data_IF_726979572525
#
_entry.id   IF_726979572525
#
_cell.length_a   1.000
_cell.length_b   1.000
_cell.length_c   1.000
_cell.angle_alpha   90.00
_cell.angle_beta   90.00
_cell.angle_gamma   90.00
#
_symmetry.space_group_name_H-M   'P 1'
#
loop_
_entity.id
_entity.type
_entity.pdbx_description
1 polymer ?
#
# COMPACT_ATOMS: atom_id res chain seq x y z
N UNK A 1 -15.30 11.27 1.64
CA UNK A 1 -15.39 10.25 2.37
C UNK A 1 -15.04 10.89 3.47
N UNK A 2 -13.73 10.94 3.94
CA UNK A 2 -13.68 11.67 5.89
C UNK A 2 -14.55 12.12 6.16
N UNK A 3 -14.93 13.53 5.00
CA UNK A 3 -16.16 14.36 5.72
C UNK A 3 -17.42 13.96 6.21
N UNK A 4 -17.84 12.89 5.01
CA UNK A 4 -19.24 12.43 5.53
C UNK A 4 -19.49 11.65 6.80
N UNK A 5 -18.13 10.75 7.11
CA UNK A 5 -17.98 10.27 8.13
C UNK A 5 -17.86 11.42 9.33
N UNK A 6 -17.33 12.42 9.06
CA UNK A 6 -17.53 13.42 9.91
C UNK A 6 -19.08 13.88 10.69
N UNK A 7 -19.38 14.10 8.94
CA UNK A 7 -20.97 14.78 9.03
C UNK A 7 -22.01 13.64 9.84
N UNK A 8 -21.41 12.50 9.95
CA UNK A 8 -22.60 11.45 10.38
C UNK A 8 -22.32 11.18 11.41
N UNK A 9 -21.06 11.59 12.30
CA UNK A 9 -20.76 11.76 13.86
C UNK A 9 -21.44 13.01 14.76
N UNK A 10 -21.50 14.17 13.60
CA UNK A 10 -22.43 14.81 13.72
C UNK A 10 -23.76 14.93 14.28
N UNK A 11 -24.21 13.93 13.31
CA UNK A 11 -25.50 13.85 13.35
C UNK A 11 -26.06 12.58 14.53
N UNK A 12 -25.27 12.62 15.06
CA UNK A 12 -24.70 11.45 16.27
C UNK A 12 -24.97 10.27 15.99
N UNK A 13 -24.76 9.72 14.55
CA UNK A 13 -23.73 8.25 14.22
C UNK A 13 -22.39 7.77 14.53
N UNK A 14 -22.51 6.79 15.71
CA UNK A 14 -21.31 6.55 16.78
C UNK A 14 -20.22 5.94 15.38
N UNK A 15 -19.22 5.77 15.44
CA UNK A 15 -18.02 6.05 14.73
C UNK A 15 -17.92 4.18 14.50
N UNK A 16 -18.11 3.49 15.49
CA UNK A 16 -18.43 1.99 15.96
C UNK A 16 -19.46 1.49 14.97
N UNK A 17 -20.65 2.23 14.66
CA UNK A 17 -21.67 1.71 13.85
C UNK A 17 -21.61 2.30 12.49
N UNK A 18 -20.37 2.75 11.76
CA UNK A 18 -20.21 2.82 10.82
C UNK A 18 -18.90 2.05 10.19
N UNK A 19 -19.04 1.39 9.15
CA UNK A 19 -18.03 0.87 8.27
C UNK A 19 -18.28 1.11 6.56
N UNK A 20 -16.50 0.90 6.70
CA UNK A 20 -15.91 0.75 5.46
C UNK A 20 -15.55 -0.48 4.94
N UNK A 21 -16.22 -1.20 3.74
CA UNK A 21 -15.83 -1.89 2.98
C UNK A 21 -15.45 -1.63 1.71
N UNK A 22 -13.85 -3.08 1.53
CA UNK A 22 -13.37 -2.78 0.82
C UNK A 22 -13.17 -4.66 -0.18
N UNK A 23 -13.21 -4.67 -1.32
CA UNK A 23 -12.78 -5.99 -2.25
C UNK A 23 -11.10 -6.35 -1.59
N UNK A 24 -10.44 -5.46 -1.08
CA UNK A 24 -9.05 -6.27 -1.06
C UNK A 24 -8.72 -5.01 -0.01
N UNK A 25 -7.54 -5.27 0.72
CA UNK A 25 -7.41 -4.57 1.88
C UNK A 25 -6.36 -3.31 1.40
N UNK A 26 -5.13 -3.86 0.61
CA UNK A 26 -4.98 -2.52 -0.29
C UNK A 26 -5.67 -1.31 -0.99
N UNK A 27 -7.00 -1.55 -1.14
CA UNK A 27 -7.86 -0.29 -1.13
C UNK A 27 -7.86 0.91 -0.04
N UNK A 28 -7.85 0.39 0.82
CA UNK A 28 -8.18 0.73 1.96
C UNK A 28 -6.90 1.77 2.76
N UNK A 29 -5.58 2.03 1.69
CA UNK A 29 -4.52 2.85 2.28
C UNK A 29 -4.62 3.83 2.26
N UNK A 30 -5.11 4.75 1.11
CA UNK A 30 -5.54 6.10 1.15
C UNK A 30 -6.07 6.73 2.26
N UNK A 31 -7.27 5.78 1.81
CA UNK A 31 -8.52 6.20 3.53
C UNK A 31 -7.87 6.21 4.64
N UNK A 32 -6.87 4.97 5.20
CA UNK A 32 -6.06 4.90 6.09
C UNK A 32 -4.98 6.20 6.44
N UNK A 33 -4.70 6.70 5.86
CA UNK A 33 -3.78 8.03 5.30
C UNK A 33 -4.60 9.21 5.83
N UNK A 34 -5.48 9.47 5.23
CA UNK A 34 -6.29 10.56 5.26
C UNK A 34 -7.40 10.27 6.70
N UNK A 35 -7.94 9.26 7.36
CA UNK A 35 -8.17 9.20 8.66
C UNK A 35 -7.02 9.40 9.48
N UNK A 36 -6.04 8.87 9.57
CA UNK A 36 -4.65 9.22 10.39
C UNK A 36 -4.90 10.68 10.43
N UNK A 37 -4.62 11.39 9.75
CA UNK A 37 -3.94 12.95 9.43
C UNK A 37 -5.60 13.48 9.69
N UNK A 38 -6.69 13.15 9.75
CA UNK A 38 -7.90 13.87 10.27
C UNK A 38 -8.34 13.33 11.58
N UNK A 39 -7.20 12.48 12.17
CA UNK A 39 -7.15 12.06 14.13
C UNK A 39 -8.40 11.66 13.95
N UNK A 40 -8.95 10.87 12.81
CA UNK A 40 -10.36 9.34 12.90
C UNK A 40 -9.92 8.11 13.80
N UNK A 41 -9.87 7.59 14.82
CA UNK A 41 -9.63 6.22 15.30
C UNK A 41 -10.60 4.98 14.31
N UNK A 42 -9.59 4.65 14.27
CA UNK A 42 -10.27 3.51 13.82
C UNK A 42 -10.14 1.91 14.01
N UNK A 43 -10.37 0.81 13.41
CA UNK A 43 -10.10 -0.65 13.32
C UNK A 43 -9.77 -1.43 12.46
N UNK A 44 -8.96 -2.33 11.95
CA UNK A 44 -8.76 -2.59 10.75
C UNK A 44 -9.30 -4.33 10.30
N UNK A 45 -10.26 -4.70 10.16
CA UNK A 45 -10.60 -6.52 9.55
C UNK A 45 -9.96 -7.01 8.80
N UNK A 46 -9.88 -8.53 7.94
CA UNK A 46 -9.31 -8.73 7.03
C UNK A 46 -8.45 -8.08 6.41
N UNK A 47 -7.67 -7.05 6.25
CA UNK A 47 -6.72 -6.44 5.75
C UNK A 47 -5.13 -7.00 5.95
N UNK A 48 -4.51 -7.85 5.61
CA UNK A 48 -2.90 -8.04 5.80
C UNK A 48 -2.48 -6.92 5.95
N UNK A 49 -1.48 -6.77 6.96
CA UNK A 49 -0.40 -5.91 7.34
C UNK A 49 0.72 -6.05 6.53
N UNK A 50 -0.02 -5.88 5.18
CA UNK A 50 0.75 -6.55 4.01
C UNK A 50 2.30 -5.53 4.38
N UNK A 51 2.40 -4.24 4.73
CA UNK A 51 3.34 -3.45 4.80
C UNK A 51 4.42 -4.10 5.98
N UNK A 52 3.90 -5.32 7.02
CA UNK A 52 4.93 -5.38 8.24
C UNK A 52 5.30 -7.00 7.53
N UNK A 53 4.85 -7.30 6.32
CA UNK A 53 5.34 -8.90 5.42
C UNK A 53 7.17 -8.85 5.36
N UNK A 54 7.24 -9.36 5.28
CA UNK A 54 9.04 -9.71 5.61
C UNK A 54 9.60 -9.28 4.26
N UNK A 55 8.44 -9.13 2.95
CA UNK A 55 9.05 -9.45 1.82
C UNK A 55 8.70 -8.06 1.46
N UNK A 56 7.73 -6.99 1.72
CA UNK A 56 7.38 -5.79 1.58
C UNK A 56 8.51 -4.82 2.70
N UNK A 57 8.97 -5.05 3.67
CA UNK A 57 10.19 -4.29 4.33
C UNK A 57 11.21 -5.22 3.60
N UNK A 58 11.67 -5.77 2.89
CA UNK A 58 12.87 -6.30 2.21
C UNK A 58 12.82 -4.82 1.26
N UNK A 59 11.79 -4.93 0.39
CA UNK A 59 11.49 -3.32 -0.76
C UNK A 59 11.77 -2.31 -0.40
N UNK A 60 10.84 -2.06 1.21
CA UNK A 60 11.13 -0.58 1.97
C UNK A 60 12.20 -0.26 2.03
N UNK A 61 13.20 -1.18 2.50
CA UNK A 61 14.54 -1.43 2.89
C UNK A 61 15.68 -0.74 1.90
N UNK A 62 15.30 -1.06 0.53
CA UNK A 62 15.83 -0.67 -0.93
C UNK A 62 15.88 0.72 -0.66
N UNK A 63 14.86 1.33 -0.54
CA UNK A 63 13.77 2.45 -0.49
C UNK A 63 14.27 3.49 0.32
N UNK A 64 14.37 2.72 1.61
CA UNK A 64 15.56 3.86 3.16
C UNK A 64 16.51 3.99 2.69
N UNK A 65 17.41 2.82 2.06
CA UNK A 65 19.03 3.50 2.21
C UNK A 65 18.86 4.06 0.55
N UNK A 66 17.79 4.01 0.04
CA UNK A 66 17.84 5.29 -1.11
C UNK A 66 17.72 6.73 -0.74
N UNK A 67 17.16 6.94 -0.23
CA UNK A 67 16.40 8.02 0.74
C UNK A 67 17.76 8.88 1.89
N UNK A 68 17.70 8.10 2.75
CA UNK A 68 18.87 8.06 3.79
C UNK A 68 20.12 7.11 3.54
N UNK A 69 21.08 7.21 2.90
CA UNK A 69 22.16 6.40 3.00
C UNK A 69 23.11 5.97 4.05
N UNK A 70 22.28 6.43 5.25
CA UNK A 70 22.65 6.12 6.52
C UNK A 70 21.96 5.40 7.40
N UNK A 71 20.85 4.72 7.18
CA UNK A 71 20.34 3.91 7.57
C UNK A 71 20.74 2.59 7.39
N UNK A 72 21.41 1.95 8.94
CA UNK A 72 22.42 1.26 9.10
C UNK A 72 21.15 -0.31 9.21
N UNK A 73 20.39 0.61 9.84
CA UNK A 73 19.07 -0.91 10.20
C UNK A 73 18.83 -1.19 8.73
N UNK A 74 18.28 -0.04 7.67
CA UNK A 74 17.97 -1.08 6.29
C UNK A 74 19.02 -1.30 5.62
N UNK A 75 20.34 -1.06 5.17
CA UNK A 75 21.37 -1.70 5.35
C UNK A 75 21.83 -3.05 5.67
N UNK A 76 21.83 -3.23 6.77
CA UNK A 76 21.65 -4.68 7.43
C UNK A 76 21.06 -5.67 7.09
N UNK A 77 19.53 -5.39 6.82
CA UNK A 77 18.43 -6.13 6.48
C UNK A 77 18.77 -6.60 4.75
N UNK A 78 18.88 -5.82 3.63
CA UNK A 78 19.25 -5.50 2.25
C UNK A 78 20.63 -6.72 2.47
N UNK A 79 21.44 -6.49 3.23
CA UNK A 79 23.36 -7.11 2.75
C UNK A 79 22.78 -8.36 3.39
N UNK A 80 22.11 -8.71 4.72
CA UNK A 80 21.72 -10.49 5.27
C UNK A 80 20.70 -11.10 3.89
N UNK A 81 20.17 -10.70 3.03
CA UNK A 81 19.64 -11.33 1.81
C UNK A 81 20.79 -12.05 0.46
N UNK A 82 21.73 -11.12 0.64
CA UNK A 82 22.63 -11.83 -0.22
C UNK A 82 23.61 -12.94 0.25
N UNK A 83 23.63 -13.95 -0.78
CA UNK A 83 24.33 -15.09 -0.99
C UNK A 83 25.70 -14.66 -0.25
N UNK A 84 26.39 -15.18 0.95
CA UNK A 84 28.13 -14.92 1.16
C UNK A 84 28.14 -13.67 2.26
N UNK A 85 26.64 -13.19 2.66
CA UNK A 85 27.03 -11.88 3.35
C UNK A 85 26.24 -12.28 4.69
N UNK A 86 26.86 -12.75 5.75
CA UNK A 86 26.65 -12.63 6.67
C UNK A 86 26.35 -11.58 7.70
N UNK A 87 26.01 -11.70 9.41
CA UNK A 87 26.24 -10.25 9.66
C UNK A 87 27.40 -9.64 9.93
N UNK A 88 28.98 -10.71 10.31
CA UNK A 88 30.03 -10.17 10.58
C UNK A 88 30.45 -8.77 9.06
N UNK A 89 30.04 -9.44 8.12
CA UNK A 89 30.31 -8.84 6.62
C UNK A 89 29.49 -7.84 6.49
N UNK A 90 28.25 -8.04 6.78
CA UNK A 90 26.83 -6.63 6.63
C UNK A 90 27.75 -5.56 7.69
N UNK A 91 28.10 -5.66 8.86
CA UNK A 91 28.71 -4.65 9.51
C UNK A 91 30.01 -3.93 8.93
N UNK A 92 30.52 -4.71 8.80
CA UNK A 92 31.69 -4.14 7.86
C UNK A 92 32.00 -3.03 7.00
N UNK A 93 30.48 -3.67 5.58
CA UNK A 93 30.27 -2.66 4.78
C UNK A 93 29.50 -1.46 5.02
N UNK A 94 28.66 -1.90 6.10
CA UNK A 94 27.88 -0.68 6.87
C UNK A 94 29.13 0.81 7.12
N UNK A 95 29.72 -0.12 7.66
CA UNK A 95 30.99 0.47 8.64
C UNK A 95 31.59 1.82 7.38
N UNK A 96 32.14 0.52 6.54
CA UNK A 96 32.57 1.62 5.41
C UNK A 96 31.69 2.28 4.61
N UNK A 97 30.53 2.15 4.31
CA UNK A 97 29.23 2.57 3.82
C UNK A 97 29.25 4.35 4.48
N UNK A 98 29.57 3.77 5.88
CA UNK A 98 28.97 5.20 7.33
C UNK A 98 30.77 6.07 6.79
N UNK A 99 32.10 5.43 6.80
CA UNK A 99 33.04 5.96 7.01
C UNK A 99 33.39 6.55 5.43
N UNK A 100 33.20 6.19 4.24
CA UNK A 100 33.29 7.17 2.85
C UNK A 100 32.16 8.46 3.05
N UNK A 101 31.03 8.38 3.88
CA UNK A 101 30.70 10.16 4.20
C UNK A 101 30.51 10.32 5.52
N UNK A 102 32.15 11.25 5.82
CA UNK A 102 32.02 12.30 6.59
C UNK A 102 33.42 13.07 5.87
N UNK A 103 32.61 14.06 4.62
CA UNK A 103 33.07 15.13 4.44
C UNK A 103 31.97 15.70 4.64
N UNK A 104 31.80 16.98 5.84
CA UNK A 104 30.53 18.23 5.91
C UNK A 104 30.85 18.89 4.52
N UNK A 105 29.30 19.46 3.73
CA UNK A 105 29.77 20.53 2.78
C UNK A 105 30.31 21.66 3.11
N UNK A 106 31.40 21.70 3.70
CA UNK A 106 31.79 22.99 3.26
C UNK A 106 31.88 23.60 1.34
N UNK A 107 31.04 24.09 0.84
CA UNK A 107 31.44 24.79 -0.26
C UNK A 107 30.56 24.20 -1.61
N UNK A 108 29.26 24.72 -1.45
CA UNK A 108 27.79 24.65 -2.21
C UNK A 108 28.25 23.91 -3.69
N UNK A 109 28.78 22.49 -4.04
CA UNK A 109 28.85 21.54 -4.67
C UNK A 109 28.29 20.12 -4.35
N UNK A 110 27.55 20.19 -4.38
CA UNK A 110 26.13 19.23 -3.84
C UNK A 110 26.99 17.53 -4.12
N UNK A 111 27.13 16.82 -3.75
CA UNK A 111 27.78 15.47 -3.47
C UNK A 111 26.54 14.63 -4.23
N UNK A 112 25.68 14.82 -5.15
CA UNK A 112 24.63 14.27 -5.85
C UNK A 112 24.81 12.32 -5.46
N UNK A 113 24.02 12.25 -4.37
CA UNK A 113 23.54 10.78 -4.36
C UNK A 113 24.49 9.83 -5.46
N UNK A 114 24.46 10.38 -7.05
CA UNK A 114 25.07 9.48 -7.99
C UNK A 114 26.51 9.47 -7.69
N UNK A 115 27.36 10.15 -7.49
CA UNK A 115 28.58 10.04 -6.65
C UNK A 115 28.91 9.15 -5.36
N UNK A 116 27.99 8.91 -4.79
CA UNK A 116 28.22 8.36 -3.78
C UNK A 116 27.87 6.66 -4.37
N UNK A 117 26.95 6.14 -5.17
CA UNK A 117 27.31 4.77 -5.39
C UNK A 117 28.05 4.27 -6.94
N UNK A 118 28.77 5.79 -7.04
CA UNK A 118 29.99 5.36 -7.82
C UNK A 118 30.74 4.70 -7.25
N UNK A 119 31.28 4.74 -5.96
CA UNK A 119 32.55 4.96 -5.11
C UNK A 119 32.70 2.94 -4.52
N UNK A 120 31.93 2.24 -5.42
CA UNK A 120 31.40 1.08 -4.32
C UNK A 120 31.75 -0.26 -5.73
N UNK A 121 32.90 -0.07 -6.52
CA UNK A 121 33.47 -0.81 -7.37
C UNK A 121 34.56 -2.36 -6.98
N UNK A 122 35.02 -1.81 -5.97
CA UNK A 122 36.10 -2.84 -5.15
C UNK A 122 35.20 -4.17 -4.38
N UNK A 123 33.76 -4.61 -4.54
CA UNK A 123 33.58 -5.01 -3.74
C UNK A 123 33.33 -6.58 -4.26
N UNK A 124 33.48 -8.15 -3.93
CA UNK A 124 33.04 -8.72 -4.53
C UNK A 124 31.26 -8.82 -5.42
N UNK A 125 31.64 -9.79 -6.80
CA UNK A 125 30.55 -9.43 -7.86
C UNK A 125 29.29 -9.56 -6.76
N UNK A 126 28.79 -10.63 -6.25
CA UNK A 126 28.13 -10.00 -5.17
C UNK A 126 27.26 -8.70 -4.75
N UNK A 127 28.06 -8.02 -4.12
CA UNK A 127 27.35 -6.98 -3.67
C UNK A 127 27.74 -5.85 -4.63
N UNK A 128 28.46 -6.41 -5.62
CA UNK A 128 28.37 -4.60 -6.77
C UNK A 128 27.53 -5.03 -7.58
N UNK A 129 26.43 -6.34 -7.39
CA UNK A 129 25.46 -6.15 -8.53
C UNK A 129 24.44 -5.24 -7.58
N UNK A 130 24.36 -5.31 -6.16
CA UNK A 130 23.39 -4.98 -5.49
C UNK A 130 23.52 -2.91 -5.18
N UNK A 131 25.11 -2.85 -5.42
CA UNK A 131 25.02 -1.20 -5.43
C UNK A 131 25.16 -0.76 -7.57
N UNK A 132 25.27 -1.90 -8.20
CA UNK A 132 25.01 -1.04 -9.22
C UNK A 132 23.46 -0.94 -9.70
N UNK A 133 23.01 -2.14 -8.88
CA UNK A 133 21.45 -1.78 -8.61
C UNK A 133 20.99 -0.48 -8.23
N UNK A 134 21.45 -0.18 -7.29
CA UNK A 134 21.08 1.22 -6.15
C UNK A 134 21.60 2.09 -7.07
N UNK A 135 22.51 1.90 -8.05
CA UNK A 135 23.22 3.24 -8.67
C UNK A 135 22.21 3.40 -9.91
N UNK A 136 21.50 2.42 -10.71
CA UNK A 136 20.20 2.42 -11.64
C UNK A 136 19.52 3.69 -11.10
N UNK A 137 18.54 3.01 -9.80
CA UNK A 137 17.54 3.23 -9.50
C UNK A 137 17.99 4.56 -8.14
N UNK A 138 18.85 4.94 -8.53
CA UNK A 138 19.24 6.12 -7.27
C UNK A 138 19.11 7.88 -8.21
N UNK A 139 18.60 7.73 -9.63
CA UNK A 139 18.37 9.54 -10.07
C UNK A 139 17.27 9.81 -9.62
N UNK A 140 17.20 11.25 -9.38
CA UNK A 140 15.58 11.79 -8.66
C UNK A 140 14.97 12.03 -9.88
N UNK A 141 15.07 11.73 -10.97
CA UNK A 141 14.09 11.77 -12.10
C UNK A 141 13.24 10.77 -12.40
N UNK A 142 13.57 9.43 -11.63
CA UNK A 142 12.97 8.60 -11.83
C UNK A 142 11.99 8.39 -10.94
N UNK A 143 10.95 7.50 -11.00
CA UNK A 143 9.35 7.65 -10.12
C UNK A 143 9.32 6.68 -8.78
N UNK A 144 9.16 6.92 -7.94
CA UNK A 144 9.17 5.64 -7.00
C UNK A 144 8.49 4.00 -7.52
N UNK A 145 7.53 4.19 -8.34
CA UNK A 145 6.96 3.02 -8.89
C UNK A 145 8.20 2.31 -9.66
N UNK A 146 8.96 3.27 -10.60
CA UNK A 146 9.86 2.46 -11.53
C UNK A 146 11.18 2.16 -10.67
N UNK A 147 11.53 3.02 -9.81
CA UNK A 147 12.46 2.22 -8.34
C UNK A 147 12.07 1.09 -8.11
N UNK A 148 10.82 1.02 -7.32
CA UNK A 148 10.00 -0.43 -6.89
C UNK A 148 10.38 -1.47 -7.78
N UNK A 149 10.34 -1.13 -9.35
CA UNK A 149 9.64 -2.03 -10.33
C UNK A 149 10.84 -2.61 -10.27
N UNK A 150 12.45 -2.06 -10.12
CA UNK A 150 13.80 -2.40 -10.43
C UNK A 150 14.28 -2.85 -9.11
N UNK A 151 13.79 -2.86 -7.87
CA UNK A 151 13.90 -3.17 -6.99
C UNK A 151 13.49 -4.46 -7.13
N UNK A 152 11.90 -4.69 -7.20
CA UNK A 152 11.10 -6.04 -7.29
C UNK A 152 12.11 -7.03 -8.47
N UNK A 153 12.03 -7.07 -9.63
CA UNK A 153 13.06 -7.03 -10.58
C UNK A 153 14.32 -8.04 -9.99
N UNK A 154 15.45 -6.88 -9.38
CA UNK A 154 16.48 -7.50 -8.40
C UNK A 154 16.40 -8.63 -7.09
N UNK A 155 15.11 -8.47 -6.77
CA UNK A 155 14.91 -8.97 -5.78
C UNK A 155 14.26 -10.35 -5.94
N UNK A 156 13.77 -10.98 -7.21
CA UNK A 156 12.46 -11.69 -7.87
C UNK A 156 13.86 -13.28 -7.64
N UNK A 157 14.90 -13.15 -8.10
CA UNK A 157 15.94 -14.16 -8.02
C UNK A 157 15.97 -15.03 -6.67
N UNK A 158 16.37 -13.94 -5.66
CA UNK A 158 16.82 -13.71 -4.19
C UNK A 158 15.27 -14.51 -3.39
N UNK A 159 14.10 -13.65 -3.91
CA UNK A 159 12.82 -13.97 -3.38
C UNK A 159 12.34 -15.03 -3.70
N UNK A 160 12.34 -15.76 -4.82
CA UNK A 160 12.00 -17.25 -4.73
C UNK A 160 12.63 -18.46 -4.90
N UNK A 161 14.09 -18.33 -4.68
CA UNK A 161 14.77 -18.90 -3.44
C UNK A 161 14.40 -19.32 -1.85
N UNK A 162 14.16 -17.93 -1.37
CA UNK A 162 13.87 -17.92 0.36
C UNK A 162 12.48 -18.59 0.23
N UNK A 163 11.45 -17.93 -0.45
CA UNK A 163 10.21 -18.62 0.33
C UNK A 163 9.27 -19.50 -0.94
N UNK A 164 8.98 -20.68 -0.18
CA UNK A 164 8.31 -21.69 -0.87
C UNK A 164 6.58 -20.94 -1.10
N UNK A 165 5.97 -19.67 -0.72
CA UNK A 165 5.13 -19.40 -0.90
C UNK A 165 5.69 -18.04 -1.83
N UNK A 166 5.91 -18.09 -2.92
CA UNK A 166 6.69 -16.96 -3.56
C UNK A 166 5.62 -16.35 -4.45
N UNK A 167 4.66 -17.44 -5.31
CA UNK A 167 3.61 -16.32 -5.93
C UNK A 167 2.42 -15.86 -5.64
N UNK A 168 2.53 -15.98 -3.96
CA UNK A 168 1.29 -15.08 -3.22
C UNK A 168 1.66 -13.66 -2.86
N UNK A 169 3.37 -14.41 -2.27
CA UNK A 169 3.88 -12.44 -2.09
C UNK A 169 4.23 -11.71 -3.50
N UNK A 170 4.63 -12.70 -4.40
CA UNK A 170 4.42 -11.76 -5.26
C UNK A 170 3.09 -10.89 -5.77
N UNK A 171 2.22 -11.28 -5.87
CA UNK A 171 0.91 -10.56 -5.54
C UNK A 171 1.21 -9.10 -4.17
N UNK A 172 1.45 -9.38 -3.36
CA UNK A 172 1.38 -8.69 -2.54
C UNK A 172 2.65 -7.37 -2.74
N UNK A 173 3.63 -7.72 -3.36
CA UNK A 173 4.06 -6.71 -4.01
C UNK A 173 4.19 -6.13 -5.17
N UNK A 174 3.35 -6.58 -5.89
CA UNK A 174 2.87 -5.82 -7.31
C UNK A 174 1.44 -5.21 -6.18
N UNK A 175 0.84 -5.15 -5.52
CA UNK A 175 -0.09 -4.16 -4.46
C UNK A 175 0.56 -3.18 -4.48
N UNK A 176 1.84 -3.76 -3.43
CA UNK A 176 2.59 -2.82 -3.18
C UNK A 176 2.89 -1.21 -4.05
N UNK A 177 3.84 -1.96 -5.31
CA UNK A 177 3.76 -0.86 -6.64
C UNK A 177 2.76 -0.21 -7.37
N UNK A 178 1.67 -0.63 -7.59
CA UNK A 178 0.15 0.17 -7.28
C UNK A 178 -0.14 1.41 -6.54
N UNK A 179 0.36 1.04 -5.21
CA UNK A 179 0.81 2.35 -4.03
C UNK A 179 1.52 3.20 -4.36
N UNK A 180 2.71 3.01 -5.35
CA UNK A 180 3.74 3.73 -5.22
C UNK A 180 3.12 5.10 -6.62
N UNK A 181 2.79 4.21 -7.36
CA UNK A 181 2.37 4.84 -8.70
C UNK A 181 1.59 6.54 -8.22
N UNK A 182 0.76 6.24 -7.07
CA UNK A 182 0.70 7.85 -6.51
C UNK A 182 1.52 8.89 -6.29
N UNK A 183 2.89 8.41 -5.75
CA UNK A 183 4.02 9.44 -5.37
C UNK A 183 5.28 9.98 -6.05
N UNK A 184 4.84 11.10 -6.08
CA UNK A 184 6.53 11.65 -6.86
C UNK A 184 7.97 11.84 -6.38
N UNK A 185 7.86 11.12 -5.22
CA UNK A 185 9.39 11.26 -4.32
C UNK A 185 9.28 10.00 -3.31
N UNK A 186 10.29 9.68 -3.49
CA UNK A 186 10.62 8.37 -2.34
C UNK A 186 10.31 8.86 -1.30
N UNK A 187 10.99 10.01 -0.30
CA UNK A 187 9.98 10.82 1.37
C UNK A 187 8.96 10.58 1.52
N UNK A 188 8.05 11.28 0.07
CA UNK A 188 6.88 11.26 0.43
C UNK A 188 5.85 10.02 0.72
N UNK A 189 6.27 8.75 -0.16
CA UNK A 189 5.89 7.70 0.08
C UNK A 189 6.21 7.18 1.49
N UNK A 190 7.70 7.12 1.79
CA UNK A 190 8.24 6.72 3.35
C UNK A 190 7.76 7.58 4.21
N UNK A 191 7.22 8.78 3.94
CA UNK A 191 6.63 9.43 5.46
C UNK A 191 5.36 8.91 5.28
N UNK A 192 4.31 8.54 4.39
CA UNK A 192 3.13 8.63 4.36
C UNK A 192 3.17 6.81 5.16
N UNK A 193 3.63 5.95 4.69
CA UNK A 193 3.55 4.52 5.34
C UNK A 193 4.28 4.53 6.75
N UNK A 194 5.30 5.84 7.62
CA UNK A 194 5.83 5.71 8.85
C UNK A 194 4.43 6.26 9.70
N UNK A 195 3.51 6.99 8.61
CA UNK A 195 2.40 7.19 9.34
C UNK A 195 1.45 6.49 9.50
N UNK A 196 1.57 5.19 8.93
CA UNK A 196 0.41 4.15 8.90
C UNK A 196 0.45 3.84 10.11
N UNK A 197 -0.39 3.99 11.78
CA UNK A 197 -0.52 3.03 12.72
C UNK A 197 -0.19 1.65 12.58
N UNK A 198 0.69 1.24 13.60
CA UNK A 198 0.15 -0.59 13.65
C UNK A 198 -1.05 -0.42 14.54
N UNK A 199 -2.15 -0.42 13.23
CA UNK A 199 -3.84 -0.43 13.27
C UNK A 199 -3.73 -1.80 14.19
N UNK A 200 -4.54 -2.29 14.78
CA UNK A 200 -4.57 -3.09 15.89
C UNK A 200 -5.29 -4.01 14.63
N UNK A 201 -4.46 -5.00 13.89
CA UNK A 201 -5.29 -5.89 12.91
C UNK A 201 -5.95 -6.92 13.74
N UNK A 202 -7.22 -7.33 14.02
CA UNK A 202 -7.42 -7.90 15.38
C UNK A 202 -8.01 -9.33 14.13
N UNK A 203 -7.73 -10.22 14.39
CA UNK A 203 -8.53 -11.84 13.39
C UNK A 203 -10.06 -11.65 13.30
N UNK A 204 -10.44 -11.20 14.58
CA UNK A 204 -12.11 -11.53 15.12
C UNK A 204 -12.69 -10.10 14.92
N UNK A 205 -13.65 -9.75 14.40
CA UNK A 205 -14.82 -8.91 14.43
C UNK A 205 -15.49 -8.91 15.54
N UNK A 206 -14.81 -8.85 16.71
CA UNK A 206 -16.06 -9.30 17.78
C UNK A 206 -16.88 -7.98 17.80
N UNK A 207 -18.69 -7.63 18.36
CA UNK A 207 -19.29 -6.51 19.04
C UNK A 207 -18.28 -5.31 19.78
N UNK A 208 -18.30 -4.30 19.08
CA UNK A 208 -17.36 -3.23 19.98
C UNK A 208 -17.82 -3.49 21.72
N UNK A 209 -16.47 -3.74 22.44
CA UNK A 209 -16.16 -3.39 23.87
C UNK A 209 -16.59 -2.60 23.33
N UNK A 210 -16.97 -1.98 25.24
CA UNK A 210 -16.70 -0.19 25.60
C UNK A 210 -15.42 -0.06 25.98
N UNK A 211 -14.61 0.79 25.19
CA UNK A 211 -13.55 1.78 25.85
C UNK A 211 -13.44 2.94 24.44
N UNK A 212 -13.42 2.71 23.07
CA UNK A 212 -13.06 3.72 22.25
C UNK A 212 -14.17 3.69 21.08
N UNK A 213 -14.94 4.88 20.73
CA UNK A 213 -15.31 4.29 19.24
C UNK A 213 -14.34 4.86 18.31
N UNK A 214 -14.38 3.57 17.27
CA UNK A 214 -13.40 3.39 16.15
C UNK A 214 -14.44 3.19 15.30
N UNK A 215 -14.03 3.92 13.76
CA UNK A 215 -14.59 3.30 12.51
C UNK A 215 -14.03 2.14 12.01
N UNK A 216 -14.65 1.30 11.75
CA UNK A 216 -14.50 0.01 10.86
C UNK A 216 -13.73 -0.05 9.72
N UNK A 217 -12.77 -0.78 9.53
CA UNK A 217 -12.36 -0.67 7.84
C UNK A 217 -12.71 -2.38 7.80
N UNK A 218 -12.58 -3.24 6.94
CA UNK A 218 -13.12 -4.12 6.67
C UNK A 218 -13.24 -4.40 5.25
N UNK A 219 -12.25 -5.97 5.05
CA UNK A 219 -12.80 -6.61 3.51
C UNK A 219 -14.30 -7.27 3.78
N UNK A 220 -14.63 -7.07 2.96
CA UNK A 220 -16.16 -7.51 2.72
C UNK A 220 -16.01 -9.31 2.49
N UNK A 221 -15.42 -9.65 2.85
CA UNK A 221 -14.94 -11.43 2.99
C UNK A 221 -15.19 -11.42 4.36
N UNK A 222 -14.63 -10.55 5.42
CA UNK A 222 -14.32 -10.59 6.89
C UNK A 222 -15.89 -9.66 7.67
N UNK A 223 -16.35 -8.91 6.78
CA UNK A 223 -17.82 -8.44 7.30
C UNK A 223 -18.86 -9.03 7.04
N UNK A 224 -19.04 -10.13 6.47
CA UNK A 224 -19.84 -11.51 7.04
C UNK A 224 -20.37 -11.75 7.62
N UNK A 225 -22.03 -11.69 8.18
CA UNK A 225 -22.48 -11.56 9.26
C UNK A 225 -22.67 -10.49 10.19
N UNK A 226 -22.16 -9.20 9.93
CA UNK A 226 -22.38 -8.35 10.96
C UNK A 226 -22.75 -6.91 9.97
N UNK A 227 -23.08 -6.31 10.78
CA UNK A 227 -24.37 -4.91 10.46
C UNK A 227 -24.04 -3.96 10.68
N UNK A 228 -24.18 -2.52 10.49
CA UNK A 228 -24.00 -1.12 10.56
C UNK A 228 -24.71 -0.26 10.31
N UNK A 229 -24.95 0.89 10.88
CA UNK A 229 -26.01 1.94 10.81
C UNK A 229 -25.40 2.43 9.21
N UNK A 230 -24.40 2.47 9.24
CA UNK A 230 -23.64 3.35 7.53
C UNK A 230 -22.86 2.65 7.31
N UNK A 231 -22.74 2.12 5.69
CA UNK A 231 -21.57 1.47 5.50
C UNK A 231 -21.14 2.14 3.82
N UNK A 232 -19.96 2.08 3.55
CA UNK A 232 -19.10 2.97 2.42
C UNK A 232 -18.90 1.37 1.82
N UNK A 233 -18.95 0.82 0.59
CA UNK A 233 -18.52 0.43 -0.21
C UNK A 233 -17.80 1.27 -1.18
N UNK A 234 -15.98 0.72 -0.98
CA UNK A 234 -15.24 1.43 -1.68
C UNK A 234 -14.46 1.18 -3.34
N UNK A 235 -14.31 1.97 -4.01
CA UNK A 235 -13.71 1.05 -5.18
C UNK A 235 -14.53 0.06 -5.64
N UNK A 236 -15.63 0.63 -5.68
CA UNK A 236 -16.79 -0.18 -6.94
C UNK A 236 -16.52 -0.04 -8.28
N UNK A 237 -15.42 -0.50 -8.76
CA UNK A 237 -14.33 -0.23 -10.08
C UNK A 237 -14.23 -1.42 -11.11
N UNK A 238 -14.82 -1.25 -12.29
CA UNK A 238 -14.18 -2.45 -12.75
C UNK A 238 -12.78 -2.99 -13.17
N UNK A 239 -12.13 -4.04 -12.62
CA UNK A 239 -10.61 -4.82 -12.53
C UNK A 239 -10.62 -4.53 -10.95
N UNK A 240 -10.87 -3.84 -10.33
CA UNK A 240 -11.05 -4.02 -8.54
C UNK A 240 -11.93 -4.42 -7.73
N UNK A 241 -13.22 -4.26 -8.18
CA UNK A 241 -14.20 -4.69 -7.73
C UNK A 241 -15.83 -4.97 -9.04
N UNK A 242 -15.76 -6.03 -9.74
CA UNK A 242 -14.97 -6.95 -9.60
C UNK A 242 -13.71 -7.31 -10.08
N UNK A 243 -13.04 -8.19 -9.28
CA UNK A 243 -11.52 -8.41 -9.52
C UNK A 243 -11.69 -8.91 -11.52
N UNK A 244 -10.11 -8.25 -12.21
CA UNK A 244 -10.42 -8.73 -13.14
C UNK A 244 -10.13 -10.24 -13.58
N UNK A 245 -9.22 -10.53 -12.66
CA UNK A 245 -9.29 -12.70 -12.99
C UNK A 245 -11.01 -13.41 -12.65
N UNK A 246 -11.92 -12.30 -12.21
CA UNK A 246 -13.13 -12.92 -11.76
C UNK A 246 -14.02 -13.00 -13.20
N UNK A 247 -13.36 -12.31 -14.32
CA UNK A 247 -14.01 -11.86 -15.77
C UNK A 247 -13.63 -13.63 -16.51
N UNK A 248 -12.89 -14.05 -15.93
CA UNK A 248 -12.30 -15.27 -16.45
C UNK A 248 -13.33 -16.86 -16.79
N UNK A 249 -13.93 -16.48 -15.69
CA UNK A 249 -15.51 -17.72 -15.34
C UNK A 249 -16.63 -16.85 -15.16
N UNK A 250 -17.53 -17.06 -15.58
CA UNK A 250 -18.70 -17.08 -14.46
C UNK A 250 -18.92 -17.24 -13.58
N UNK A 251 -19.11 -18.49 -13.22
CA UNK A 251 -18.71 -19.11 -11.68
C UNK A 251 -18.14 -18.01 -10.61
N UNK A 252 -16.99 -17.64 -10.90
CA UNK A 252 -15.98 -16.57 -10.07
C UNK A 252 -16.91 -15.31 -10.40
N UNK A 253 -17.63 -14.73 -11.62
CA UNK A 253 -17.93 -13.33 -11.38
C UNK A 253 -19.45 -13.29 -10.72
N UNK A 254 -20.36 -14.31 -10.57
CA UNK A 254 -21.02 -14.66 -9.65
C UNK A 254 -20.68 -14.80 -8.32
N UNK A 255 -19.72 -15.11 -7.59
CA UNK A 255 -19.31 -15.03 -6.79
C UNK A 255 -18.68 -13.64 -6.37
N UNK A 256 -18.40 -12.81 -7.15
CA UNK A 256 -18.28 -11.40 -6.77
C UNK A 256 -19.56 -10.46 -6.84
N UNK A 257 -20.17 -10.90 -7.56
CA UNK A 257 -21.83 -10.24 -6.92
C UNK A 257 -22.09 -11.13 -6.06
N UNK A 258 -22.07 -11.97 -5.43
CA UNK A 258 -22.57 -12.52 -3.97
C UNK A 258 -21.70 -11.32 -3.36
N UNK A 259 -20.66 -11.13 -3.47
CA UNK A 259 -20.04 -10.37 -2.34
C UNK A 259 -20.42 -8.46 -2.39
N UNK A 260 -20.60 -8.41 -3.87
CA UNK A 260 -21.02 -6.58 -3.94
C UNK A 260 -22.99 -6.87 -3.12
N UNK A 261 -23.62 -8.29 -2.99
CA UNK A 261 -25.02 -8.41 -1.97
C UNK A 261 -24.46 -8.25 -1.03
N UNK A 262 -23.27 -8.90 -0.32
CA UNK A 262 -22.75 -8.73 1.23
C UNK A 262 -22.61 -8.00 1.53
N UNK A 263 -21.39 -6.78 0.76
CA UNK A 263 -21.22 -5.86 1.12
C UNK A 263 -22.76 -4.92 1.05
N UNK A 264 -23.19 -4.34 0.00
CA UNK A 264 -24.52 -3.62 0.04
C UNK A 264 -25.55 -4.22 1.28
N UNK A 265 -25.81 -5.72 1.85
CA UNK A 265 -26.47 -5.95 2.82
C UNK A 265 -26.24 -5.93 4.14
N UNK A 266 -24.97 -4.98 4.70
CA UNK A 266 -24.49 -4.70 5.65
C UNK A 266 -24.78 -3.54 6.45
N UNK A 267 -25.54 -2.59 5.39
CA UNK A 267 -26.27 -1.23 5.78
C UNK A 267 -27.26 -1.22 6.40
N UNK A 268 -27.70 -0.98 7.52
CA UNK A 268 -29.32 -0.64 8.00
C UNK A 268 -29.87 0.33 7.32
N UNK A 269 -29.22 1.82 7.39
CA UNK A 269 -29.35 3.13 6.99
C UNK A 269 -29.34 3.66 5.66
N UNK A 270 -27.90 3.65 5.62
CA UNK A 270 -27.54 4.28 4.82
C UNK A 270 -26.40 3.45 4.02
N UNK A 271 -26.39 3.38 2.90
CA UNK A 271 -25.54 2.98 1.49
C UNK A 271 -24.84 3.84 1.36
N UNK A 272 -23.26 4.29 0.96
CA UNK A 272 -22.58 4.82 -0.14
C UNK A 272 -21.26 3.77 -0.81
N UNK A 273 -22.00 4.15 -2.31
CA UNK A 273 -21.15 3.40 -2.83
C UNK A 273 -20.03 4.50 -3.75
N UNK A 274 -18.88 4.22 -3.50
CA UNK A 274 -17.84 5.33 -4.00
C UNK A 274 -16.89 4.46 -5.47
N UNK A 275 -16.66 5.02 -6.32
CA UNK A 275 -15.14 4.82 -7.27
C UNK A 275 -14.63 6.04 -7.76
N UNK A 276 -13.36 6.07 -7.77
CA UNK A 276 -12.70 7.39 -8.43
C UNK A 276 -12.85 7.55 -10.21
N UNK A 277 -12.99 8.75 -10.43
CA UNK A 277 -13.35 8.65 -11.76
C UNK A 277 -11.45 8.50 -12.76
N UNK A 278 -10.89 8.65 -12.19
CA UNK A 278 -9.57 8.63 -13.08
C UNK A 278 -8.51 7.61 -12.29
N UNK A 279 -8.19 7.02 -12.46
CA UNK A 279 -7.03 5.70 -12.28
C UNK A 279 -5.58 5.97 -13.07
N UNK A 280 -4.97 5.63 -12.37
CA UNK A 280 -3.70 5.72 -12.78
C UNK A 280 -3.42 4.34 -13.49
N UNK A 281 -2.87 4.00 -14.85
CA UNK A 281 -2.67 3.15 -15.89
C UNK A 281 -0.88 3.60 -15.61
N UNK A 282 -0.31 2.56 -15.96
CA UNK A 282 1.12 2.56 -16.25
C UNK A 282 1.57 2.78 -17.82
N UNK A 283 0.82 2.01 -18.51
CA UNK A 283 1.10 1.83 -19.89
C UNK A 283 0.11 2.98 -20.66
N UNK A 284 -0.90 3.22 -20.06
CA UNK A 284 -1.97 4.28 -20.69
C UNK A 284 -1.89 5.69 -19.67
N UNK A 285 -1.30 6.08 -18.29
CA UNK A 285 -1.43 7.35 -18.00
C UNK A 285 -2.66 7.16 -16.85
N UNK A 286 -3.47 8.43 -17.11
CA UNK A 286 -4.21 8.33 -16.29
C UNK A 286 -5.85 7.97 -17.10
N UNK A 287 -6.60 7.09 -17.40
CA UNK A 287 -7.31 6.51 -17.61
C UNK A 287 -8.53 6.84 -17.36
N UNK A 288 -9.83 7.31 -17.75
CA UNK A 288 -11.00 7.14 -17.47
C UNK A 288 -11.50 5.62 -16.89
N UNK A 289 -12.10 5.65 -15.44
CA UNK A 289 -12.11 4.65 -14.67
C UNK A 289 -13.90 4.14 -15.58
N UNK A 290 -14.39 2.97 -15.04
CA UNK A 290 -15.34 2.81 -15.57
C UNK A 290 -16.11 2.07 -14.17
N UNK A 291 -17.29 2.30 -13.51
CA UNK A 291 -17.62 1.93 -12.15
C UNK A 291 -17.92 0.50 -12.63
N UNK A 292 -18.40 -0.18 -11.34
CA UNK A 292 -18.57 -1.63 -11.10
C UNK A 292 -20.06 -1.87 -11.94
N UNK A 293 -19.60 -3.26 -13.02
CA UNK A 293 -20.54 -3.69 -13.73
C UNK A 293 -21.99 -3.95 -12.89
N UNK A 294 -21.90 -4.02 -11.55
CA UNK A 294 -22.56 -4.70 -10.73
C UNK A 294 -23.35 -3.43 -9.99
N UNK A 295 -23.09 -2.07 -10.31
CA UNK A 295 -23.99 -0.81 -10.15
C UNK A 295 -24.18 0.17 -11.28
N UNK A 296 -23.24 -0.32 -12.26
CA UNK A 296 -23.68 0.54 -13.87
C UNK A 296 -24.90 0.91 -14.39
N UNK A 297 -25.72 -0.36 -14.11
CA UNK A 297 -27.20 -0.37 -14.29
C UNK A 297 -28.43 -0.59 -13.57
N UNK A 298 -28.14 0.01 -12.35
CA UNK A 298 -28.62 0.37 -11.36
C UNK A 298 -29.79 1.83 -11.65
N UNK A 299 -31.04 1.44 -11.43
CA UNK A 299 -31.64 3.08 -11.93
C UNK A 299 -31.52 4.33 -11.08
N UNK A 300 -31.67 5.10 -11.49
CA UNK A 300 -31.60 6.23 -10.66
C UNK A 300 -32.00 6.63 -9.03
N UNK A 301 -33.60 5.96 -9.26
CA UNK A 301 -34.28 6.19 -8.36
C UNK A 301 -33.65 5.19 -7.18
N UNK A 302 -32.84 4.10 -7.28
CA UNK A 302 -32.69 3.05 -6.14
C UNK A 302 -30.91 3.50 -5.84
N UNK A 303 -30.69 4.49 -6.64
CA UNK A 303 -28.75 4.68 -6.38
C UNK A 303 -28.87 6.50 -7.20
N UNK A 304 -28.93 7.18 -5.85
CA UNK A 304 -28.16 8.76 -6.50
C UNK A 304 -27.20 9.13 -6.94
N UNK A 305 -26.86 9.28 -7.97
CA UNK A 305 -25.46 9.61 -8.46
C UNK A 305 -25.01 10.74 -8.44
N UNK A 306 -23.71 10.95 -7.32
CA UNK A 306 -22.96 12.54 -6.99
C UNK A 306 -21.21 12.73 -7.66
N UNK A 307 -21.49 13.44 -8.44
CA UNK A 307 -19.42 13.83 -8.53
C UNK A 307 -19.06 14.93 -7.53
N UNK A 308 -18.15 14.33 -7.02
CA UNK A 308 -17.53 14.76 -5.77
C UNK A 308 -16.05 15.47 -6.81
N UNK A 309 -15.77 16.88 -6.43
CA UNK A 309 -14.64 17.17 -7.15
C UNK A 309 -13.66 17.75 -5.98
N UNK A 310 -12.74 17.74 -6.06
CA UNK A 310 -11.84 18.41 -5.09
C UNK A 310 -11.85 19.82 -4.82
N UNK A 311 -12.14 20.40 -4.57
CA UNK A 311 -11.93 22.19 -4.30
C UNK A 311 -10.68 22.16 -3.19
#
# INVERSE_FOLDING_TARGET
>A
MVHKVLELREQGVPLNDVAILFRSGYLSFDLEIELNKANIPFVKFGGFKFIETAHVKDVMAYLRVLENPRDAVAWHRILLLIDGVGPRTSQRVIEDILARRTRPPSDEESTTLPAFWASFNDYPENLRRLFDMLRGVAPAHMLPTDKVQSIIDYYHPIFTRRYDDHNKRKKDLEMFQQITERYRSVGSLLADLALEPAAESVTDITAPGTDDEKLVLSTIHSAKGLEWHSVFVIYALEGRFPVTRAALNDETMEEERRLMYVACTRAKENLFITYPINVYDRESGLVLSKPSRFISDLPENLLEGWVIDEE
#
